data_IF_229360973845
#
_entry.id   IF_229360973845
#
_cell.length_a   1.000
_cell.length_b   1.000
_cell.length_c   1.000
_cell.angle_alpha   90.00
_cell.angle_beta   90.00
_cell.angle_gamma   90.00
#
_symmetry.space_group_name_H-M   'P 1'
#
loop_
_entity.id
_entity.type
_entity.pdbx_description
1 polymer ?
#
# COMPACT_ATOMS: atom_id res chain seq x y z
N UNK A 1 -12.33 -30.03 -8.49
CA UNK A 1 -13.68 -29.76 -9.45
C UNK A 1 -13.48 -28.47 -10.59
N UNK A 2 -13.39 -28.69 -12.03
CA UNK A 2 -13.92 -27.64 -12.60
C UNK A 2 -14.40 -26.11 -12.07
N UNK A 3 -15.47 -26.34 -11.05
CA UNK A 3 -16.30 -24.99 -10.75
C UNK A 3 -15.21 -24.86 -9.29
N UNK A 4 -14.92 -25.60 -8.60
CA UNK A 4 -14.01 -25.30 -7.78
C UNK A 4 -12.69 -23.88 -8.15
N UNK A 5 -11.54 -24.79 -9.21
CA UNK A 5 -10.12 -24.30 -9.81
C UNK A 5 -10.58 -23.09 -10.05
N UNK A 6 -12.07 -22.62 -11.29
CA UNK A 6 -12.17 -21.31 -11.64
C UNK A 6 -12.54 -19.91 -10.37
N UNK A 7 -13.39 -20.65 -9.75
CA UNK A 7 -13.66 -19.77 -8.38
C UNK A 7 -12.25 -19.12 -7.78
N UNK A 8 -11.35 -20.58 -7.44
CA UNK A 8 -9.68 -20.14 -7.13
C UNK A 8 -9.40 -19.32 -7.96
N UNK A 9 -9.44 -19.45 -8.82
CA UNK A 9 -8.98 -18.30 -9.99
C UNK A 9 -9.63 -17.17 -9.82
N UNK A 10 -10.76 -16.71 -9.78
CA UNK A 10 -11.78 -15.61 -9.41
C UNK A 10 -11.03 -14.68 -8.03
N UNK A 11 -11.28 -15.56 -7.18
CA UNK A 11 -10.81 -14.95 -5.87
C UNK A 11 -9.58 -14.31 -5.51
N UNK A 12 -8.36 -15.51 -6.53
CA UNK A 12 -7.08 -14.70 -6.64
C UNK A 12 -6.64 -13.56 -7.49
N UNK A 13 -7.46 -13.50 -8.47
CA UNK A 13 -7.46 -12.34 -9.41
C UNK A 13 -8.27 -11.24 -8.37
N UNK A 14 -9.15 -11.19 -7.94
CA UNK A 14 -9.70 -10.66 -6.80
C UNK A 14 -9.09 -9.85 -5.86
N UNK A 15 -8.40 -10.74 -5.31
CA UNK A 15 -7.83 -10.57 -3.97
C UNK A 15 -6.11 -9.94 -4.32
N UNK A 16 -5.75 -9.61 -5.57
CA UNK A 16 -4.62 -8.98 -6.36
C UNK A 16 -4.95 -7.31 -6.19
N UNK A 17 -6.46 -7.52 -7.38
CA UNK A 17 -6.72 -5.85 -7.72
C UNK A 17 -6.91 -5.70 -6.17
N UNK A 18 -7.39 -5.67 -5.65
CA UNK A 18 -8.25 -5.56 -3.88
C UNK A 18 -7.02 -5.09 -2.98
N UNK A 19 -5.60 -5.57 -3.60
CA UNK A 19 -4.47 -4.92 -3.08
C UNK A 19 -3.83 -3.15 -3.95
N UNK A 20 -4.61 -2.87 -4.53
CA UNK A 20 -4.12 -2.06 -5.02
C UNK A 20 -4.86 -0.57 -5.42
N UNK A 21 -4.68 0.77 -4.60
CA UNK A 21 -5.32 1.71 -4.55
C UNK A 21 -6.49 2.24 -5.77
N UNK A 22 -6.68 1.38 -6.40
CA UNK A 22 -7.54 1.74 -7.50
C UNK A 22 -8.61 1.21 -7.71
N UNK A 23 -8.74 -0.02 -6.91
CA UNK A 23 -9.86 -1.14 -6.67
C UNK A 23 -10.91 -0.10 -5.40
N UNK A 24 -11.97 -0.25 -5.52
CA UNK A 24 -13.08 0.14 -5.15
C UNK A 24 -12.91 -0.65 -3.47
N UNK A 25 -12.50 -1.34 -3.36
CA UNK A 25 -12.32 -2.57 -2.35
C UNK A 25 -11.19 -2.63 -1.38
N UNK A 26 -10.42 -1.46 -1.97
CA UNK A 26 -9.06 -1.55 -1.27
C UNK A 26 -9.25 -1.09 0.02
N UNK A 27 -8.52 -1.62 0.63
CA UNK A 27 -8.85 -1.13 2.37
C UNK A 27 -7.59 -0.76 2.98
N UNK A 28 -5.90 -1.37 2.59
CA UNK A 28 -4.90 -0.76 3.04
C UNK A 28 -3.81 -1.66 2.37
N UNK A 29 -2.91 -0.72 2.09
CA UNK A 29 -1.23 -1.16 1.64
C UNK A 29 -0.99 -2.38 1.69
N UNK A 30 -0.13 -3.48 0.78
CA UNK A 30 -0.53 -4.92 1.52
C UNK A 30 1.40 -4.29 2.45
N UNK A 31 1.78 -3.49 2.58
CA UNK A 31 3.27 -3.65 3.39
C UNK A 31 2.77 -3.23 4.60
N UNK A 32 1.26 -2.78 5.17
CA UNK A 32 1.53 -2.32 6.84
C UNK A 32 1.04 -3.60 7.26
N UNK A 33 2.04 -4.04 7.60
CA UNK A 33 1.79 -5.49 8.48
C UNK A 33 2.29 -5.47 9.69
N UNK A 34 1.78 -5.96 10.92
CA UNK A 34 2.55 -6.13 12.15
C UNK A 34 3.89 -6.57 12.39
N UNK A 35 4.95 -5.78 11.85
CA UNK A 35 6.17 -6.32 11.76
C UNK A 35 6.91 -4.99 11.74
N UNK A 36 8.41 -5.01 12.17
CA UNK A 36 9.02 -3.75 12.73
C UNK A 36 10.38 -2.91 11.35
N UNK A 37 9.77 -3.55 9.89
CA UNK A 37 10.76 -3.29 8.86
C UNK A 37 9.65 -3.45 7.77
N UNK A 38 9.98 -2.30 6.50
CA UNK A 38 9.89 -2.58 5.04
C UNK A 38 9.87 -3.73 4.49
N UNK A 39 11.29 -4.25 4.76
CA UNK A 39 11.84 -5.04 4.12
C UNK A 39 11.30 -7.15 4.32
N UNK A 40 10.57 -7.02 5.59
CA UNK A 40 9.90 -7.78 6.73
C UNK A 40 9.06 -7.93 5.82
N UNK A 41 8.10 -7.10 5.67
CA UNK A 41 6.88 -6.44 5.15
C UNK A 41 6.86 -7.50 3.72
N UNK A 42 7.59 -6.54 3.11
CA UNK A 42 7.84 -6.55 1.57
C UNK A 42 8.36 -8.64 1.00
N UNK A 43 8.78 -9.40 1.83
CA UNK A 43 9.24 -10.19 1.98
C UNK A 43 8.45 -11.11 2.52
N UNK A 44 7.34 -11.01 3.21
CA UNK A 44 5.69 -11.46 3.14
C UNK A 44 4.71 -11.38 2.08
N UNK A 45 4.80 -9.86 1.44
CA UNK A 45 4.32 -9.65 0.60
C UNK A 45 4.47 -10.53 -0.87
N UNK A 46 5.74 -10.19 -1.19
CA UNK A 46 6.36 -11.35 -2.07
C UNK A 46 5.86 -12.69 -2.09
N UNK A 47 6.16 -13.32 -1.03
CA UNK A 47 5.64 -15.07 -0.76
C UNK A 47 4.41 -15.41 -1.37
N UNK A 48 3.40 -13.87 -0.82
CA UNK A 48 2.17 -14.21 -0.88
C UNK A 48 1.48 -14.14 -2.71
N UNK A 49 2.50 -13.23 -3.35
CA UNK A 49 2.37 -13.01 -4.62
C UNK A 49 2.61 -13.98 -5.57
N UNK A 50 4.10 -14.86 -4.91
CA UNK A 50 4.89 -15.76 -5.86
C UNK A 50 3.53 -17.26 -5.78
N UNK A 51 3.29 -17.19 -4.64
CA UNK A 51 2.10 -18.55 -4.24
C UNK A 51 0.68 -18.22 -5.24
N UNK A 52 0.09 -16.97 -4.95
CA UNK A 52 -0.77 -16.98 -5.75
C UNK A 52 -0.69 -16.76 -7.25
N UNK A 53 0.36 -16.45 -7.64
CA UNK A 53 0.84 -16.51 -9.41
C UNK A 53 0.88 -18.07 -9.42
N UNK A 54 1.47 -18.78 -8.96
CA UNK A 54 1.54 -20.19 -9.08
C UNK A 54 0.75 -20.97 -8.72
N UNK A 55 -0.49 -20.38 -7.78
CA UNK A 55 -1.68 -20.91 -8.04
C UNK A 55 -2.76 -21.04 -8.92
N UNK A 56 -2.64 -19.53 -9.50
CA UNK A 56 -3.54 -19.11 -10.67
C UNK A 56 -2.81 -20.03 -11.84
N UNK A 57 -1.54 -20.03 -12.40
CA UNK A 57 -0.91 -20.69 -13.10
C UNK A 57 -1.31 -22.07 -13.55
N UNK A 58 -1.32 -22.95 -12.47
CA UNK A 58 -1.16 -24.32 -12.06
C UNK A 58 -2.92 -24.72 -12.19
N UNK A 59 -4.07 -23.48 -11.68
CA UNK A 59 -5.05 -24.11 -12.27
C UNK A 59 -5.16 -23.43 -13.34
N UNK A 60 -5.29 -22.68 -14.24
CA UNK A 60 -4.82 -22.74 -15.28
C UNK A 60 -4.84 -23.38 -16.35
N UNK A 61 -3.52 -24.20 -16.47
CA UNK A 61 -2.90 -25.19 -16.71
C UNK A 61 -3.83 -26.72 -16.93
N UNK A 62 -3.97 -26.86 -15.69
CA UNK A 62 -5.18 -28.00 -15.10
C UNK A 62 -6.58 -27.62 -15.70
N UNK A 63 -7.32 -26.58 -15.80
CA UNK A 63 -8.54 -26.14 -16.75
C UNK A 63 -8.03 -26.34 -18.12
N UNK A 64 -6.85 -25.81 -18.70
CA UNK A 64 -6.28 -26.35 -20.01
C UNK A 64 -6.62 -27.74 -20.20
N UNK A 65 -6.43 -28.66 -19.16
CA UNK A 65 -5.69 -30.04 -19.56
C UNK A 65 -7.18 -30.68 -19.79
N UNK A 66 -7.95 -30.24 -19.06
CA UNK A 66 -9.44 -31.23 -18.78
C UNK A 66 -9.99 -30.68 -20.19
N UNK A 67 -9.79 -28.96 -20.97
CA UNK A 67 -10.90 -28.84 -22.28
C UNK A 67 -10.19 -29.54 -22.72
N UNK A 68 -8.86 -29.67 -23.23
CA UNK A 68 -8.24 -30.08 -24.51
C UNK A 68 -8.45 -31.72 -24.31
N UNK A 69 -8.47 -32.32 -23.33
CA UNK A 69 -9.08 -33.94 -22.88
C UNK A 69 -10.78 -34.13 -23.68
N UNK A 70 -11.54 -33.21 -23.37
CA UNK A 70 -12.96 -33.30 -23.13
C UNK A 70 -12.86 -33.15 -24.88
N UNK A 71 -12.16 -32.01 -25.48
CA UNK A 71 -12.67 -31.96 -26.95
C UNK A 71 -11.77 -32.66 -27.98
N UNK A 72 -10.30 -33.56 -27.53
CA UNK A 72 -9.77 -34.29 -28.25
C UNK A 72 -8.98 -33.29 -29.11
N UNK A 73 -8.23 -32.83 -28.59
CA UNK A 73 -7.52 -31.43 -29.03
C UNK A 73 -6.11 -31.43 -29.01
N UNK A 74 -5.09 -32.48 -28.08
CA UNK A 74 -4.26 -32.94 -27.83
C UNK A 74 -3.05 -32.87 -28.80
N UNK A 75 -3.17 -33.16 -30.19
CA UNK A 75 -2.42 -32.88 -30.94
C UNK A 75 -2.39 -31.77 -31.76
N UNK A 76 -2.94 -31.00 -31.23
CA UNK A 76 -3.18 -29.01 -31.32
C UNK A 76 -2.87 -28.18 -30.75
N UNK A 77 -3.13 -28.65 -29.20
CA UNK A 77 -3.08 -27.59 -28.02
C UNK A 77 -1.90 -28.33 -26.74
N UNK A 78 -1.27 -27.06 -26.81
CA UNK A 78 -1.00 -27.82 -24.85
C UNK A 78 -1.23 -26.39 -24.05
N UNK A 79 -1.21 -27.32 -22.92
CA UNK A 79 -2.13 -27.49 -21.47
C UNK A 79 -1.45 -25.73 -20.59
N UNK A 80 -0.01 -25.55 -21.07
CA UNK A 80 1.26 -24.64 -20.36
C UNK A 80 0.62 -23.28 -20.80
N UNK A 81 0.71 -22.69 -19.70
CA UNK A 81 0.27 -21.12 -19.61
C UNK A 81 1.98 -20.44 -19.35
N UNK A 82 2.29 -19.50 -20.13
CA UNK A 82 3.24 -19.27 -20.12
C UNK A 82 3.46 -17.79 -19.06
N UNK A 83 4.62 -17.34 -18.17
CA UNK A 83 4.55 -16.49 -17.26
C UNK A 83 3.66 -15.34 -17.64
N UNK A 84 3.91 -14.92 -18.68
CA UNK A 84 3.71 -13.46 -19.27
C UNK A 84 2.02 -13.47 -19.60
N UNK A 85 1.49 -14.29 -19.50
CA UNK A 85 0.24 -14.63 -19.91
C UNK A 85 -0.97 -15.03 -18.73
N UNK A 86 -0.05 -15.12 -17.49
CA UNK A 86 -0.47 -14.97 -15.74
C UNK A 86 -0.69 -13.78 -15.91
N UNK A 87 -1.99 -13.09 -15.24
CA UNK A 87 -3.07 -12.19 -14.86
C UNK A 87 -2.84 -11.51 -13.57
N UNK A 88 -2.12 -12.07 -12.94
CA UNK A 88 -2.08 -11.38 -11.21
C UNK A 88 -0.26 -11.26 -11.66
N UNK A 89 0.19 -10.08 -10.89
CA UNK A 89 1.25 -9.82 -10.69
C UNK A 89 2.16 -10.56 -9.64
N UNK A 90 3.30 -10.51 -10.17
CA UNK A 90 4.43 -11.09 -9.21
C UNK A 90 5.00 -9.66 -8.11
N UNK A 91 5.03 -9.52 -6.77
CA UNK A 91 5.62 -8.27 -6.04
C UNK A 91 6.53 -7.88 -6.90
N UNK A 92 6.71 -6.65 -7.38
CA UNK A 92 7.90 -5.65 -7.43
C UNK A 92 8.75 -4.27 -6.79
N UNK A 93 9.70 -4.72 -6.22
CA UNK A 93 10.20 -3.87 -5.08
C UNK A 93 9.92 -2.97 -5.60
N UNK A 94 10.15 -1.85 -7.04
CA UNK A 94 10.22 -0.10 -6.91
C UNK A 94 8.81 -0.08 -6.90
N UNK A 95 8.53 -0.80 -7.66
CA UNK A 95 6.49 -0.38 -7.92
C UNK A 95 5.89 -0.53 -6.50
N UNK A 96 6.22 -1.42 -5.68
CA UNK A 96 4.98 -1.77 -4.35
C UNK A 96 5.65 -0.63 -3.09
N UNK A 97 6.75 -0.29 -3.35
CA UNK A 97 7.87 1.31 -2.88
C UNK A 97 7.23 2.38 -2.89
N UNK A 98 7.21 2.75 -4.44
CA UNK A 98 6.34 3.97 -4.83
C UNK A 98 4.88 3.91 -4.52
N UNK A 99 4.01 2.91 -4.68
CA UNK A 99 3.06 2.70 -4.13
C UNK A 99 2.19 2.44 -2.48
N UNK A 100 3.72 2.42 -1.46
CA UNK A 100 3.47 2.71 -0.62
C UNK A 100 3.47 4.33 -0.09
N UNK A 101 4.49 4.74 -0.70
CA UNK A 101 4.82 6.71 -0.71
C UNK A 101 3.90 6.89 -1.00
N UNK A 102 2.51 6.43 -2.15
CA UNK A 102 1.71 7.31 -2.39
C UNK A 102 0.63 6.88 -1.43
N UNK A 103 0.32 5.93 -0.69
CA UNK A 103 -0.69 5.80 -0.05
C UNK A 103 0.00 6.47 1.27
N UNK A 104 1.05 6.72 1.66
CA UNK A 104 1.18 7.14 3.22
C UNK A 104 1.02 8.76 2.84
N UNK A 105 0.89 9.57 1.56
CA UNK A 105 0.81 10.59 1.37
C UNK A 105 -0.77 10.67 1.46
N UNK A 106 -1.43 9.56 0.79
CA UNK A 106 -2.56 9.47 1.40
C UNK A 106 -3.33 9.70 2.87
N UNK A 107 -2.60 9.11 3.72
CA UNK A 107 -2.49 8.97 4.71
C UNK A 107 -2.35 10.49 5.43
N UNK A 108 -1.28 11.19 5.37
CA UNK A 108 -0.94 12.70 5.26
C UNK A 108 -2.19 13.55 4.99
N UNK A 109 -3.08 13.67 3.93
CA UNK A 109 -4.00 14.17 3.75
C UNK A 109 -5.24 14.16 4.38
N UNK A 110 -5.34 12.85 4.74
CA UNK A 110 -6.92 12.24 5.92
C UNK A 110 -7.52 11.04 4.47
N UNK A 111 -7.02 10.80 3.39
CA UNK A 111 -7.57 9.64 2.69
C UNK A 111 -8.05 8.59 2.70
N UNK A 112 -6.86 7.82 3.65
CA UNK A 112 -6.64 6.63 4.75
C UNK A 112 -5.90 7.01 6.20
N UNK A 113 -6.03 5.93 7.41
CA UNK A 113 -5.62 6.10 7.95
C UNK A 113 -4.79 4.56 8.01
N UNK A 114 -3.79 4.89 9.83
CA UNK A 114 -2.64 3.42 9.85
C UNK A 114 -3.72 2.75 10.89
N UNK A 115 -5.08 3.67 11.27
CA UNK A 115 -5.48 2.40 12.70
C UNK A 115 -6.94 1.97 11.67
N UNK A 116 -7.43 2.52 10.83
CA UNK A 116 -8.88 1.88 10.55
C UNK A 116 -8.78 1.94 8.65
N UNK A 117 -9.73 0.79 8.50
CA UNK A 117 -9.11 0.18 7.13
C UNK A 117 -9.95 0.78 6.14
N UNK A 118 -9.51 0.83 4.55
CA UNK A 118 -10.74 1.86 3.34
C UNK A 118 -10.35 3.68 3.31
N UNK A 119 -11.20 3.94 2.61
CA UNK A 119 -10.99 5.40 2.50
C UNK A 119 -12.00 6.11 3.37
N UNK A 120 -11.53 7.20 4.08
CA UNK A 120 -11.57 8.15 4.81
C UNK A 120 -12.67 9.30 4.45
N UNK A 121 -11.52 10.52 3.45
CA UNK A 121 -11.78 11.23 2.92
C UNK A 121 -11.77 10.89 1.57
N UNK A 122 -12.58 11.25 0.18
CA UNK A 122 -12.88 11.77 -0.48
C UNK A 122 -12.71 12.98 -1.67
N UNK A 123 -12.51 14.05 -0.70
CA UNK A 123 -12.80 15.36 -1.38
C UNK A 123 -13.79 16.10 -0.08
N UNK A 124 -14.49 15.84 0.51
CA UNK A 124 -15.23 16.33 1.27
C UNK A 124 -14.58 17.28 2.60
N UNK A 125 -14.52 18.30 2.88
CA UNK A 125 -14.00 18.75 3.88
C UNK A 125 -13.56 18.37 4.98
N UNK A 126 -12.37 18.70 5.10
CA UNK A 126 -11.42 17.93 6.21
C UNK A 126 -11.24 18.73 7.42
N UNK A 127 -11.28 18.20 9.14
CA UNK A 127 -11.10 18.75 10.08
C UNK A 127 -10.82 17.64 11.01
N UNK A 128 -9.95 17.95 11.90
CA UNK A 128 -9.36 16.69 12.89
C UNK A 128 -10.56 15.83 13.22
N UNK A 129 -11.50 16.92 13.59
CA UNK A 129 -12.17 16.35 14.45
C UNK A 129 -13.41 15.49 13.39
N UNK A 130 -13.71 15.57 12.67
CA UNK A 130 -14.37 14.61 11.79
C UNK A 130 -13.43 13.40 11.17
N UNK A 131 -12.20 13.86 10.86
CA UNK A 131 -11.30 12.74 10.83
C UNK A 131 -11.54 11.54 12.52
N UNK A 132 -11.69 12.19 13.01
CA UNK A 132 -11.81 11.06 14.42
C UNK A 132 -13.01 10.91 14.44
N UNK A 133 -14.39 11.53 14.05
CA UNK A 133 -15.53 11.05 14.06
C UNK A 133 -15.83 9.75 13.41
N UNK A 134 -14.77 9.58 11.71
CA UNK A 134 -14.99 9.02 10.71
C UNK A 134 -14.21 7.54 11.53
N UNK A 135 -12.98 7.79 12.06
CA UNK A 135 -12.10 7.15 12.67
C UNK A 135 -12.98 5.73 14.08
N UNK A 136 -14.47 6.48 14.56
CA UNK A 136 -14.70 6.04 15.28
C UNK A 136 -16.64 5.64 14.76
N UNK A 137 -16.77 4.43 14.89
CA UNK A 137 -18.42 4.14 14.20
C UNK A 137 -19.40 4.74 15.36
N UNK A 138 -19.10 5.34 16.25
CA UNK A 138 -20.25 6.71 16.52
C UNK A 138 -19.32 7.77 16.51
N UNK A 139 -20.06 8.94 15.53
CA UNK A 139 -19.55 10.41 15.42
C UNK A 139 -20.15 11.08 16.58
N UNK A 140 -19.63 12.13 16.87
CA UNK A 140 -19.67 12.96 17.78
C UNK A 140 -19.54 12.47 19.50
N UNK A 141 -18.97 11.22 19.47
CA UNK A 141 -19.18 10.74 21.13
C UNK A 141 -18.03 11.19 21.48
N UNK A 142 -16.53 11.27 21.03
CA UNK A 142 -15.22 11.27 21.27
C UNK A 142 -14.96 12.67 20.72
N UNK A 143 -14.16 14.11 21.57
CA UNK A 143 -13.17 14.81 21.04
C UNK A 143 -11.83 14.24 20.97
N UNK A 144 -11.30 15.32 20.08
CA UNK A 144 -9.93 14.54 19.34
C UNK A 144 -8.57 14.39 20.47
N UNK A 145 -9.57 15.35 21.47
CA UNK A 145 -8.47 15.65 23.05
C UNK A 145 -8.48 14.46 23.55
N UNK A 146 -10.19 13.94 23.79
CA UNK A 146 -10.77 12.28 24.57
C UNK A 146 -9.87 11.29 23.86
N UNK A 147 -9.60 11.01 22.23
CA UNK A 147 -9.20 10.56 21.72
C UNK A 147 -7.97 10.24 21.74
N UNK A 148 -7.41 11.27 22.00
CA UNK A 148 -5.84 10.67 22.28
C UNK A 148 -5.65 10.80 23.78
N UNK A 149 -6.78 11.70 24.62
CA UNK A 149 -6.20 11.01 26.54
C UNK A 149 -6.78 9.34 26.74
N UNK A 150 -7.78 8.60 25.58
CA UNK A 150 -8.15 7.47 25.51
C UNK A 150 -6.86 6.67 25.07
N UNK A 151 -6.14 7.04 24.43
CA UNK A 151 -5.14 6.24 23.70
C UNK A 151 -4.02 6.03 25.33
N UNK A 152 -3.49 7.40 25.19
CA UNK A 152 -2.61 7.36 26.37
C UNK A 152 -3.05 6.90 27.68
N UNK A 153 -4.25 6.40 28.18
CA UNK A 153 -4.88 5.73 29.39
C UNK A 153 -4.67 4.08 28.85
N UNK A 154 -4.60 3.67 26.98
CA UNK A 154 -3.92 2.49 26.99
C UNK A 154 -3.14 2.18 26.86
N UNK A 155 -2.10 2.53 27.35
CA UNK A 155 -0.30 2.76 27.22
C UNK A 155 -0.31 3.21 25.78
N UNK A 156 -0.62 3.53 24.72
CA UNK A 156 -0.37 3.98 23.20
C UNK A 156 0.09 5.22 23.62
N UNK A 157 1.38 5.53 23.04
CA UNK A 157 2.27 6.89 23.02
C UNK A 157 1.49 7.43 21.97
N UNK A 158 0.86 8.46 23.00
CA UNK A 158 -0.15 9.45 21.61
C UNK A 158 0.83 10.24 20.71
N UNK A 159 2.23 10.46 21.14
CA UNK A 159 3.15 11.11 20.37
C UNK A 159 3.48 10.23 19.18
N UNK A 160 3.48 9.16 19.03
CA UNK A 160 3.42 8.01 18.09
C UNK A 160 2.57 7.93 17.47
N UNK A 161 1.42 8.52 17.34
CA UNK A 161 0.13 8.38 16.71
C UNK A 161 0.47 9.51 15.63
N UNK A 162 0.30 8.89 14.07
CA UNK A 162 -0.13 9.95 13.07
C UNK A 162 -1.61 10.31 12.68
N UNK A 163 -1.51 11.54 12.59
CA UNK A 163 -2.76 12.30 12.28
C UNK A 163 -2.55 12.70 10.74
N UNK A 164 -3.32 13.05 9.94
CA UNK A 164 -3.37 13.92 8.52
C UNK A 164 -3.11 15.62 9.29
N UNK A 165 -2.33 15.88 8.29
CA UNK A 165 -1.88 17.51 8.43
C UNK A 165 -3.48 18.78 8.99
N UNK A 166 -2.95 19.39 9.58
CA UNK A 166 -4.50 20.17 9.78
C UNK A 166 -4.48 21.33 9.17
N UNK A 167 -3.68 21.96 8.08
CA UNK A 167 -4.04 22.62 6.86
C UNK A 167 -4.09 22.12 5.84
N UNK A 168 -4.16 20.41 5.38
CA UNK A 168 -3.93 20.44 4.59
C UNK A 168 -2.89 20.93 3.20
N UNK A 169 -1.61 21.78 3.44
CA UNK A 169 -0.60 22.10 3.52
C UNK A 169 0.81 21.17 4.03
N UNK A 170 1.38 20.65 2.70
CA UNK A 170 2.52 20.11 3.21
C UNK A 170 3.48 19.91 2.25
N UNK A 171 4.75 21.16 2.43
CA UNK A 171 5.69 21.69 1.96
C UNK A 171 6.78 20.45 1.11
N UNK A 172 7.04 21.05 -0.26
CA UNK A 172 7.64 20.15 -0.94
C UNK A 172 9.43 21.15 -0.98
N UNK A 173 9.89 20.30 -0.39
CA UNK A 173 11.20 21.86 -0.22
C UNK A 173 12.30 20.65 -1.03
N UNK A 174 13.76 21.52 -1.20
CA UNK A 174 14.93 21.18 -2.01
C UNK A 174 15.93 20.39 -0.76
N UNK A 175 15.73 21.42 0.34
CA UNK A 175 16.59 21.34 1.45
C UNK A 175 15.27 21.22 3.08
N UNK A 176 15.89 20.36 3.89
CA UNK A 176 14.87 20.50 5.31
C UNK A 176 15.03 21.65 6.02
N UNK A 177 14.45 22.81 5.44
CA UNK A 177 13.87 23.89 6.49
C UNK A 177 12.67 24.09 7.25
N UNK A 178 11.45 22.85 6.89
CA UNK A 178 10.28 23.15 7.47
C UNK A 178 10.07 22.02 8.84
N UNK A 179 9.83 21.82 9.85
CA UNK A 179 9.63 20.61 10.13
C UNK A 179 8.62 20.21 9.82
N UNK A 180 7.42 20.37 8.97
CA UNK A 180 6.25 19.92 8.92
C UNK A 180 6.10 19.18 7.26
N UNK A 181 7.81 19.27 6.72
CA UNK A 181 7.88 19.27 5.10
C UNK A 181 7.49 17.40 4.78
N UNK A 182 7.01 17.18 3.27
CA UNK A 182 7.07 16.00 3.24
C UNK A 182 8.07 14.57 3.48
N UNK A 183 8.79 14.97 3.93
CA UNK A 183 9.98 13.87 4.13
C UNK A 183 10.02 13.77 5.96
N UNK A 184 9.71 15.09 6.16
CA UNK A 184 9.77 14.89 7.91
C UNK A 184 8.25 14.71 8.50
N UNK A 185 7.28 14.78 7.49
CA UNK A 185 6.19 13.99 7.31
C UNK A 185 5.69 12.20 7.65
N UNK A 186 6.84 11.63 6.73
CA UNK A 186 6.98 10.86 6.20
C UNK A 186 7.85 10.06 6.98
N UNK A 187 8.53 10.78 7.70
CA UNK A 187 9.09 10.03 9.38
C UNK A 187 8.64 9.69 9.90
N UNK A 188 7.55 10.71 10.64
CA UNK A 188 6.67 9.95 11.35
C UNK A 188 5.14 9.32 11.03
N UNK A 189 5.38 9.22 9.99
CA UNK A 189 4.38 8.54 9.05
C UNK A 189 4.93 6.86 9.35
N UNK A 190 6.39 6.84 9.15
CA UNK A 190 6.81 5.50 9.21
C UNK A 190 7.00 4.92 11.09
N UNK A 191 7.38 5.81 11.86
CA UNK A 191 7.48 5.97 13.11
C UNK A 191 5.97 5.21 13.77
N UNK A 192 5.20 5.82 13.65
CA UNK A 192 3.50 5.11 13.66
C UNK A 192 3.54 4.13 13.07
N UNK A 193 3.55 3.49 12.08
CA UNK A 193 3.66 1.90 11.43
C UNK A 193 4.27 1.04 12.06
N UNK A 194 5.84 0.97 11.87
CA UNK A 194 7.21 0.76 12.11
C UNK A 194 7.90 0.68 13.20
N UNK A 195 7.22 1.93 13.81
CA UNK A 195 8.50 2.30 15.39
C UNK A 195 9.48 3.06 15.20
N UNK A 196 9.93 4.11 16.10
CA UNK A 196 10.67 4.71 15.95
C UNK A 196 12.23 4.00 16.04
N UNK A 197 12.74 2.70 16.55
CA UNK A 197 13.55 2.38 16.55
C UNK A 197 14.23 1.48 15.07
N UNK A 198 13.47 1.22 14.48
CA UNK A 198 13.35 1.04 13.12
C UNK A 198 13.45 1.82 12.11
N UNK A 199 13.30 3.53 12.34
CA UNK A 199 13.32 4.14 11.40
C UNK A 199 14.31 4.50 10.04
N UNK A 200 15.54 4.66 10.35
CA UNK A 200 16.45 4.57 9.37
C UNK A 200 16.78 3.49 8.90
N UNK A 201 16.57 2.24 9.41
CA UNK A 201 16.61 0.95 7.92
C UNK A 201 15.81 1.20 7.46
N UNK A 202 14.19 1.77 7.61
CA UNK A 202 13.13 1.62 6.80
C UNK A 202 13.61 2.53 5.82
N UNK A 203 13.70 3.90 5.72
CA UNK A 203 14.37 4.81 5.07
C UNK A 203 15.61 4.49 4.57
N UNK A 204 16.69 3.85 4.61
CA UNK A 204 17.45 3.46 3.69
C UNK A 204 16.67 2.45 2.24
N UNK A 205 15.70 1.11 2.97
CA UNK A 205 15.38 0.24 1.96
C UNK A 205 14.35 1.08 1.23
N UNK A 206 13.82 2.16 1.55
CA UNK A 206 13.11 2.83 0.16
C UNK A 206 13.86 3.48 -0.33
N UNK A 207 15.00 3.87 0.18
CA UNK A 207 15.75 4.83 -0.43
C UNK A 207 16.50 4.17 -1.86
N UNK A 208 16.97 2.71 -1.56
CA UNK A 208 17.87 1.56 -2.28
C UNK A 208 16.37 1.26 -3.45
N UNK A 209 15.55 1.06 -2.88
CA UNK A 209 14.15 0.90 -4.17
C UNK A 209 13.90 1.82 -4.92
N UNK A 210 14.13 3.31 -4.63
CA UNK A 210 14.16 4.44 -5.54
C UNK A 210 15.44 4.65 -6.51
N UNK A 211 16.56 4.02 -6.12
CA UNK A 211 17.74 4.23 -6.98
C UNK A 211 18.82 5.06 -6.63
N UNK A 212 19.08 4.96 -5.37
CA UNK A 212 19.98 5.82 -4.50
C UNK A 212 20.65 6.72 -5.62
N UNK A 213 19.79 8.20 -5.34
CA UNK A 213 19.89 9.60 -6.29
C UNK A 213 20.28 10.86 -5.23
N UNK A 214 21.49 10.27 -4.26
CA UNK A 214 21.39 11.69 -3.14
C UNK A 214 22.60 10.43 -2.57
N UNK A 215 23.05 12.04 -1.45
CA UNK A 215 23.90 10.64 -0.61
C UNK A 215 23.25 10.62 0.83
N UNK A 216 22.31 10.71 1.26
CA UNK A 216 21.63 10.10 2.35
C UNK A 216 20.30 9.58 1.90
N UNK A 217 20.28 8.60 2.77
CA UNK A 217 18.04 8.41 2.36
C UNK A 217 17.48 9.38 2.78
N UNK A 218 17.13 10.08 3.21
CA UNK A 218 16.34 11.58 3.35
C UNK A 218 16.51 12.22 1.82
N UNK A 219 17.28 12.50 1.67
CA UNK A 219 17.92 13.36 0.34
C UNK A 219 17.18 12.69 -0.94
N UNK A 220 17.62 11.44 -0.81
CA UNK A 220 17.09 10.22 -1.63
C UNK A 220 15.28 10.63 -1.93
N UNK A 221 14.82 10.26 -1.27
CA UNK A 221 13.62 10.63 -0.89
C UNK A 221 12.81 11.41 -0.97
N UNK A 222 13.73 12.64 -0.68
CA UNK A 222 13.58 14.34 -1.07
C UNK A 222 13.03 14.30 -2.40
N UNK A 223 14.29 13.82 -3.40
CA UNK A 223 14.58 14.11 -4.45
C UNK A 223 13.47 13.38 -5.60
N UNK A 224 12.92 12.04 -4.84
CA UNK A 224 11.91 11.39 -5.38
C UNK A 224 10.57 12.40 -5.20
N UNK A 225 10.16 12.90 -4.00
CA UNK A 225 9.04 13.81 -4.43
C UNK A 225 8.60 15.24 -5.12
N UNK A 226 10.11 15.82 -4.92
CA UNK A 226 10.50 16.48 -6.13
C UNK A 226 10.23 16.94 -7.34
N UNK A 227 10.75 15.41 -8.08
CA UNK A 227 10.72 15.02 -9.21
C UNK A 227 10.20 14.27 -9.88
N UNK A 228 9.68 12.95 -9.38
CA UNK A 228 9.22 11.78 -9.29
C UNK A 228 7.94 11.25 -9.52
N UNK A 229 7.42 11.49 -8.22
CA UNK A 229 6.19 11.23 -7.39
C UNK A 229 5.49 12.23 -7.86
N UNK A 230 4.64 13.37 -8.50
CA UNK A 230 4.06 13.19 -8.97
C UNK A 230 3.23 12.74 -10.04
N UNK A 231 4.49 12.31 -11.17
CA UNK A 231 4.09 11.79 -12.48
C UNK A 231 3.89 10.16 -12.22
N UNK A 232 4.71 9.12 -11.10
CA UNK A 232 4.07 8.21 -10.67
C UNK A 232 2.97 8.08 -9.91
N UNK A 233 2.51 8.88 -9.34
CA UNK A 233 0.97 9.22 -8.53
C UNK A 233 0.02 9.07 -9.36
N UNK A 234 0.14 10.08 -10.57
CA UNK A 234 -0.87 10.27 -11.58
C UNK A 234 -0.80 9.01 -12.61
N UNK A 235 0.02 8.17 -13.01
CA UNK A 235 0.71 7.07 -13.30
C UNK A 235 -0.39 5.93 -12.74
N UNK A 236 -0.09 6.08 -11.88
CA UNK A 236 -1.29 4.75 -11.07
C UNK A 236 -2.76 5.02 -10.88
N UNK A 237 -3.45 6.43 -11.20
CA UNK A 237 -5.03 6.68 -11.81
C UNK A 237 -5.32 7.02 -12.70
N UNK A 238 -3.98 6.76 -14.17
CA UNK A 238 -4.49 7.23 -15.24
C UNK A 238 -5.20 5.50 -15.63
N UNK A 239 -6.03 5.71 -15.86
CA UNK A 239 -6.66 4.57 -16.41
C UNK A 239 -6.63 5.02 -18.19
N UNK A 240 -5.69 4.72 -18.87
CA UNK A 240 -5.26 4.15 -20.18
C UNK A 240 -6.19 3.40 -20.65
N UNK A 241 -7.48 2.78 -20.79
CA UNK A 241 -8.40 2.16 -21.48
C UNK A 241 -7.27 1.46 -22.74
#
# INVERSE_FOLDING_TARGET
SIVERVKHCIDGSNAEWDSFEISWDFKKHPLLRNVSTISEAFTQWQSECDDRFNQLKANEEELNRIFIDIYGLQDELTPEVEDKDVTVRKADLQRDIKSLLSYAVGCMFGRYSTYKDGLLFAGEPYSLQTFVDKMNDRPGTISAEELQRAYRNEGVVVDEMFFPDEDNVIPITDEEYLDDDIVSRLCAWLKAVYGADTLEVNLDYIAKALGNKGSTSREIIRNYFLNDFFKDHCQTYSVTG
#
